data_IF_884941696271
#
_entry.id   IF_884941696271
#
_cell.length_a   1.000
_cell.length_b   1.000
_cell.length_c   1.000
_cell.angle_alpha   90.00
_cell.angle_beta   90.00
_cell.angle_gamma   90.00
#
_symmetry.space_group_name_H-M   'P 1'
#
loop_
_entity.id
_entity.type
_entity.pdbx_description
1 polymer ?
#
# COMPACT_ATOMS: atom_id res chain seq x y z
N UNK A 1 -3.09 5.27 -4.40
CA UNK A 1 -2.40 5.33 -3.95
C UNK A 1 -1.59 6.58 -3.92
N UNK A 2 -1.39 7.55 -2.68
CA UNK A 2 -0.50 8.54 -3.08
C UNK A 2 0.56 8.33 -3.86
N UNK A 3 1.32 9.21 -4.84
CA UNK A 3 2.87 8.84 -5.31
C UNK A 3 4.17 9.45 -4.05
N UNK A 4 3.26 10.33 -3.86
CA UNK A 4 4.02 11.15 -2.76
C UNK A 4 4.40 10.45 -1.17
N UNK A 5 2.73 9.10 -0.64
CA UNK A 5 3.29 8.44 -0.03
C UNK A 5 3.97 7.37 -0.39
N UNK A 6 3.95 6.69 -1.39
CA UNK A 6 5.24 5.70 -1.53
C UNK A 6 6.45 6.80 -1.46
N UNK A 7 6.62 7.45 -1.89
CA UNK A 7 8.16 8.05 -1.72
C UNK A 7 8.48 8.32 -0.25
N UNK A 8 7.64 8.83 0.58
CA UNK A 8 7.62 9.08 1.39
C UNK A 8 8.18 7.54 2.51
N UNK A 9 7.57 6.42 2.31
CA UNK A 9 7.42 5.15 2.55
C UNK A 9 9.06 4.43 2.09
N UNK A 10 9.63 5.15 0.83
CA UNK A 10 10.94 4.40 0.75
C UNK A 10 12.01 5.17 1.58
N UNK A 11 11.84 6.40 1.72
CA UNK A 11 12.78 7.26 2.87
C UNK A 11 12.89 7.10 3.80
N UNK A 12 11.90 6.34 4.42
CA UNK A 12 11.66 5.74 5.49
C UNK A 12 11.83 3.99 5.64
N UNK A 13 11.81 3.49 4.87
CA UNK A 13 12.53 2.22 4.66
C UNK A 13 13.73 2.37 4.58
N UNK A 14 14.59 3.20 3.16
CA UNK A 14 16.08 3.28 3.66
C UNK A 14 16.52 3.80 4.89
N UNK A 15 15.86 4.95 5.64
CA UNK A 15 16.23 5.86 6.69
C UNK A 15 16.17 4.74 8.40
N UNK A 16 15.27 3.37 8.03
CA UNK A 16 15.42 2.07 8.82
C UNK A 16 16.50 1.53 8.73
N UNK A 17 16.78 1.64 7.53
CA UNK A 17 18.02 0.39 6.94
C UNK A 17 19.03 0.92 7.45
N UNK A 18 19.46 2.37 7.31
CA UNK A 18 20.29 3.25 7.92
C UNK A 18 20.64 2.71 9.38
N UNK A 19 19.62 2.94 9.92
CA UNK A 19 19.85 2.74 11.69
C UNK A 19 19.91 1.15 11.94
N UNK A 20 19.52 0.50 11.28
CA UNK A 20 19.92 -0.84 11.24
C UNK A 20 21.19 -1.10 11.38
N UNK A 21 21.98 -0.67 10.07
CA UNK A 21 22.99 -0.75 10.04
C UNK A 21 24.01 -0.50 10.90
N UNK A 22 23.89 0.85 11.31
CA UNK A 22 24.59 1.75 12.56
C UNK A 22 24.42 0.85 13.73
N UNK A 23 23.20 0.83 14.35
CA UNK A 23 23.19 -0.61 15.49
C UNK A 23 24.34 -1.65 14.68
N UNK A 24 24.29 -2.52 13.76
CA UNK A 24 24.65 -3.84 13.79
C UNK A 24 26.36 -3.31 13.97
N UNK A 25 26.57 -2.23 13.37
CA UNK A 25 28.08 -1.79 12.79
C UNK A 25 28.43 -1.89 14.36
N UNK A 26 27.86 -0.77 15.53
CA UNK A 26 28.57 -0.36 16.37
C UNK A 26 28.10 -1.61 17.63
N UNK A 27 27.50 -2.16 17.72
CA UNK A 27 27.47 -4.09 18.55
C UNK A 27 28.50 -4.95 17.68
N UNK A 28 28.58 -4.43 16.60
CA UNK A 28 29.68 -5.57 15.98
C UNK A 28 31.21 -5.45 17.03
N UNK A 29 31.23 -3.86 16.56
CA UNK A 29 32.83 -3.21 16.90
C UNK A 29 32.84 -3.48 18.57
N UNK A 30 31.56 -2.68 19.77
CA UNK A 30 31.59 -3.73 21.19
C UNK A 30 31.97 -5.03 21.35
N UNK A 31 30.78 -6.21 20.42
CA UNK A 31 31.56 -7.42 20.41
C UNK A 31 33.24 -7.86 20.37
N UNK A 32 33.73 -7.24 19.43
CA UNK A 32 34.92 -7.33 19.19
C UNK A 32 35.89 -6.52 20.61
N UNK A 33 35.59 -5.67 20.62
CA UNK A 33 36.22 -4.76 21.73
C UNK A 33 36.11 -5.54 22.98
N UNK A 34 35.38 -7.06 23.65
CA UNK A 34 34.36 -7.52 24.60
C UNK A 34 33.97 -6.30 25.46
N UNK A 35 33.48 -5.60 25.26
CA UNK A 35 32.90 -3.86 25.31
C UNK A 35 31.17 -4.29 26.08
N UNK A 36 31.00 -4.19 26.98
CA UNK A 36 29.06 -4.06 27.14
C UNK A 36 28.33 -3.42 25.46
N UNK A 37 27.62 -4.66 25.46
CA UNK A 37 26.47 -4.51 24.13
C UNK A 37 25.58 -3.06 24.88
N UNK A 38 25.59 -1.80 24.36
CA UNK A 38 24.58 -1.29 24.49
C UNK A 38 24.41 0.20 23.44
N UNK A 39 23.39 -0.05 23.05
CA UNK A 39 22.68 0.95 21.62
C UNK A 39 22.78 2.78 22.52
N UNK A 40 23.57 3.35 21.43
CA UNK A 40 23.38 4.46 21.68
C UNK A 40 21.99 5.62 21.26
N UNK A 41 22.09 6.72 22.39
CA UNK A 41 20.67 6.81 21.97
C UNK A 41 20.53 7.96 21.11
N UNK A 42 21.32 8.39 20.23
CA UNK A 42 21.22 8.72 18.66
C UNK A 42 20.77 7.49 17.65
N UNK A 43 21.13 6.71 17.70
CA UNK A 43 20.64 5.72 17.08
C UNK A 43 19.23 5.30 17.29
N UNK A 44 18.59 4.90 18.39
CA UNK A 44 18.03 4.71 19.46
C UNK A 44 16.10 6.06 18.82
N UNK A 45 16.95 7.31 18.79
CA UNK A 45 16.31 8.25 18.07
C UNK A 45 15.89 8.25 16.57
N UNK A 46 16.73 7.82 15.97
CA UNK A 46 16.94 7.66 14.30
C UNK A 46 15.90 6.84 14.27
N UNK A 47 15.97 5.71 14.90
CA UNK A 47 15.14 4.74 14.79
C UNK A 47 13.90 4.86 14.86
N UNK A 48 13.39 5.39 15.86
CA UNK A 48 12.14 5.66 16.62
C UNK A 48 11.39 6.66 15.33
N UNK A 49 12.31 8.01 15.03
CA UNK A 49 12.23 9.19 14.02
C UNK A 49 11.83 8.25 12.76
N UNK A 50 12.66 7.24 12.54
CA UNK A 50 12.57 6.77 10.88
C UNK A 50 10.87 5.60 11.14
N UNK A 51 10.84 5.09 12.15
CA UNK A 51 9.80 4.30 12.05
C UNK A 51 8.48 5.57 12.45
N UNK A 52 8.55 6.88 12.86
CA UNK A 52 7.63 7.19 12.60
C UNK A 52 6.95 7.93 11.13
N UNK A 53 8.20 8.20 10.52
CA UNK A 53 8.02 8.41 9.41
C UNK A 53 7.62 7.74 8.41
N UNK A 54 8.11 6.12 9.00
CA UNK A 54 6.85 4.90 8.19
C UNK A 54 5.32 4.64 7.98
N UNK A 55 4.92 4.96 9.81
CA UNK A 55 4.01 5.03 9.50
C UNK A 55 3.19 6.30 9.04
N UNK A 56 3.44 7.14 9.24
CA UNK A 56 3.00 7.98 8.26
C UNK A 56 3.34 7.51 6.58
N UNK A 57 3.70 7.26 6.06
CA UNK A 57 4.17 6.87 4.82
C UNK A 57 3.19 5.72 4.59
N UNK A 58 3.32 5.24 5.50
CA UNK A 58 2.06 3.53 5.20
C UNK A 58 0.23 4.36 5.39
N UNK A 59 0.16 4.93 6.11
CA UNK A 59 -0.74 5.79 6.43
C UNK A 59 -1.54 6.39 5.02
N UNK A 60 -0.33 7.47 4.83
CA UNK A 60 -0.72 8.36 3.27
C UNK A 60 -0.74 7.29 1.87
N UNK A 61 -0.52 6.18 2.16
CA UNK A 61 -0.28 5.09 1.14
C UNK A 61 -1.86 4.25 0.92
N UNK A 62 -2.20 3.95 2.13
CA UNK A 62 -3.89 3.91 2.13
C UNK A 62 -4.49 4.07 1.02
N UNK A 63 -5.26 3.26 0.49
CA UNK A 63 -6.57 3.52 -0.26
C UNK A 63 -7.84 4.82 0.21
N UNK A 64 -8.28 5.01 -0.27
CA UNK A 64 -9.11 6.00 -0.10
C UNK A 64 -11.08 5.22 1.14
N UNK A 65 -11.06 5.88 1.73
CA UNK A 65 -12.62 4.87 2.11
C UNK A 65 -13.48 4.58 1.48
N UNK A 66 -14.03 4.18 1.46
CA UNK A 66 -14.82 3.36 0.47
C UNK A 66 -16.48 3.60 1.15
N UNK A 67 -17.25 4.44 0.66
CA UNK A 67 -18.61 4.56 1.26
C UNK A 67 -19.51 3.24 1.35
N UNK A 68 -20.46 3.34 3.02
CA UNK A 68 -20.68 2.12 3.21
C UNK A 68 -22.26 2.09 2.64
N UNK A 69 -22.57 3.22 2.23
CA UNK A 69 -24.16 2.95 1.86
C UNK A 69 -24.67 2.39 0.23
N UNK A 70 -25.27 1.66 0.09
CA UNK A 70 -25.72 1.38 -1.37
C UNK A 70 -26.13 1.79 -2.52
N UNK A 71 -26.95 2.97 -1.41
CA UNK A 71 -27.26 4.12 -2.44
C UNK A 71 -26.18 4.86 -3.16
N UNK A 72 -25.06 4.92 -2.36
CA UNK A 72 -23.67 5.68 -3.31
C UNK A 72 -23.20 5.31 -3.70
N UNK A 73 -22.60 3.85 -4.31
CA UNK A 73 -22.57 3.03 -5.12
C UNK A 73 -23.13 3.37 -6.07
N UNK A 74 -25.13 3.11 -6.60
CA UNK A 74 -26.02 2.97 -7.47
C UNK A 74 -26.20 3.89 -7.76
N UNK A 75 -26.00 5.40 -7.21
CA UNK A 75 -25.62 6.90 -8.11
C UNK A 75 -25.04 6.41 -9.24
N UNK A 76 -23.70 5.57 -9.20
CA UNK A 76 -22.81 5.87 -10.66
C UNK A 76 -23.10 4.20 -11.48
N UNK A 77 -24.20 3.66 -10.99
CA UNK A 77 -24.17 2.57 -12.36
C UNK A 77 -25.55 2.72 -13.03
N UNK A 78 -25.49 2.56 -14.25
CA UNK A 78 -26.35 2.80 -15.29
C UNK A 78 -27.52 1.35 -15.43
N UNK A 79 -28.33 1.93 -15.41
CA UNK A 79 -29.76 0.64 -15.51
C UNK A 79 -29.23 -0.79 -16.70
N UNK A 80 -28.68 -0.17 -17.75
CA UNK A 80 -28.34 -1.48 -18.20
C UNK A 80 -27.08 -2.44 -17.93
N UNK A 81 -26.35 -1.81 -16.72
CA UNK A 81 -25.25 -2.77 -16.04
C UNK A 81 -25.95 -3.94 -15.56
N UNK A 82 -27.35 -2.82 -14.40
CA UNK A 82 -27.89 -4.08 -13.56
C UNK A 82 -28.69 -5.04 -14.06
N UNK A 83 -29.57 -4.28 -15.65
CA UNK A 83 -30.65 -5.10 -16.22
C UNK A 83 -29.88 -5.94 -17.41
N UNK A 84 -28.82 -6.07 -17.69
CA UNK A 84 -27.71 -6.81 -18.41
C UNK A 84 -28.18 -8.48 -17.94
N UNK A 85 -28.07 -8.75 -16.90
CA UNK A 85 -29.15 -10.02 -16.47
C UNK A 85 -28.47 -11.49 -17.13
N UNK A 86 -27.25 -11.29 -16.82
CA UNK A 86 -26.25 -12.47 -17.72
C UNK A 86 -26.58 -13.75 -17.40
N UNK A 87 -27.47 -14.29 -16.30
CA UNK A 87 -27.63 -15.57 -16.28
C UNK A 87 -28.82 -15.82 -16.63
N UNK A 88 -29.83 -14.86 -17.47
CA UNK A 88 -30.72 -15.32 -18.38
C UNK A 88 -30.82 -14.57 -19.38
N UNK A 89 -29.64 -14.40 -19.95
CA UNK A 89 -29.13 -13.79 -21.52
C UNK A 89 -29.47 -14.97 -22.61
N UNK A 90 -30.13 -14.21 -23.71
CA UNK A 90 -30.60 -14.65 -24.68
C UNK A 90 -29.68 -15.26 -26.03
N UNK A 91 -28.97 -15.93 -25.88
CA UNK A 91 -28.50 -16.46 -27.21
C UNK A 91 -29.18 -15.93 -28.69
N UNK A 92 -30.03 -16.01 -28.73
CA UNK A 92 -31.23 -16.09 -30.19
C UNK A 92 -31.82 -14.46 -29.85
N UNK A 93 -30.48 -13.82 -30.56
CA UNK A 93 -31.10 -12.23 -30.65
C UNK A 93 -30.35 -11.91 -32.42
N UNK A 94 -30.66 -10.36 -32.84
CA UNK A 94 -30.63 -10.30 -33.73
C UNK A 94 -29.04 -10.10 -34.53
N UNK A 95 -28.07 -10.12 -33.02
CA UNK A 95 -26.49 -9.63 -33.27
C UNK A 95 -25.75 -11.23 -33.57
N UNK A 96 -26.56 -11.92 -33.94
CA UNK A 96 -25.44 -12.76 -34.52
C UNK A 96 -25.87 -13.01 -35.91
N UNK A 97 -27.13 -12.20 -36.44
CA UNK A 97 -26.89 -11.93 -37.94
C UNK A 97 -26.28 -10.74 -38.10
N UNK A 98 -26.04 -10.09 -37.68
CA UNK A 98 -25.33 -8.67 -37.65
C UNK A 98 -23.83 -8.53 -37.44
N UNK A 99 -23.58 -9.56 -36.79
CA UNK A 99 -22.03 -9.78 -36.17
C UNK A 99 -21.29 -10.91 -36.57
N UNK A 100 -22.25 -11.88 -36.44
CA UNK A 100 -21.86 -13.44 -37.00
C UNK A 100 -20.88 -13.30 -38.35
N UNK A 101 -19.79 -13.84 -38.38
CA UNK A 101 -19.12 -14.44 -39.65
C UNK A 101 -19.59 -15.23 -40.36
N UNK A 102 -19.38 -14.87 -41.81
CA UNK A 102 -20.53 -16.16 -42.74
C UNK A 102 -19.90 -17.47 -42.49
#
# INVERSE_FOLDING_TARGET
MSSAGKGILLLAILGLLHAAYSAYEHLSLLKALDRPSRVPIDIAVESILAFGVFLLGVSLSAPELKEISWASEMRYRKIDDVHSRLGFASLNHRGKKLFGKP
#
